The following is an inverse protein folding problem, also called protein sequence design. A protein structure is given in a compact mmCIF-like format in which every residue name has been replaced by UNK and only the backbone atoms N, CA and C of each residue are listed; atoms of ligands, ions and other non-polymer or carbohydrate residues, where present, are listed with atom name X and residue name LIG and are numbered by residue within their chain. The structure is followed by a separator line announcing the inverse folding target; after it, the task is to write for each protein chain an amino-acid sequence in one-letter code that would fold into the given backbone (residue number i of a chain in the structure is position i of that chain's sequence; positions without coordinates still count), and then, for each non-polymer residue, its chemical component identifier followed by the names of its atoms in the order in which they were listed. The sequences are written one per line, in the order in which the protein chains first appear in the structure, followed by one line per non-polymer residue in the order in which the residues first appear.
data_IF_329998187949
#
_entry.id   IF_329998187949
#
_cell.length_a   1.000
_cell.length_b   1.000
_cell.length_c   1.000
_cell.angle_alpha   90.00
_cell.angle_beta   90.00
_cell.angle_gamma   90.00
#
_symmetry.space_group_name_H-M   'P 1'
#
loop_
_entity.id
_entity.type
_entity.pdbx_description
1 polymer ?
#
# COMPACT_ATOMS: atom_id res chain seq x y z
N UNK A 1 -6.13 9.85 -14.89
CA UNK A 1 -5.33 10.79 -14.47
C UNK A 1 -3.61 10.01 -14.77
N UNK A 2 -3.13 10.55 -15.78
CA UNK A 2 -2.02 9.74 -16.15
C UNK A 2 -0.87 11.04 -16.07
N UNK A 3 0.01 10.25 -14.67
CA UNK A 3 1.09 11.36 -14.32
C UNK A 3 2.25 11.17 -14.76
N UNK A 4 2.45 12.32 -15.92
CA UNK A 4 4.01 12.43 -16.82
C UNK A 4 5.12 11.46 -16.65
N UNK A 5 5.38 11.84 -14.84
CA UNK A 5 6.57 11.23 -15.07
C UNK A 5 6.93 9.91 -14.39
N UNK A 6 6.09 8.91 -14.78
CA UNK A 6 6.17 7.44 -13.92
C UNK A 6 5.97 6.84 -15.92
N UNK A 7 7.24 6.37 -16.16
CA UNK A 7 7.42 5.74 -17.36
C UNK A 7 8.34 4.31 -17.30
N UNK A 8 8.89 4.24 -16.25
CA UNK A 8 10.06 2.99 -16.17
C UNK A 8 9.32 1.89 -15.75
N UNK A 9 9.57 0.51 -16.74
CA UNK A 9 8.97 -0.59 -16.06
C UNK A 9 9.26 -1.13 -14.88
N UNK A 10 8.29 -1.56 -14.01
CA UNK A 10 8.98 -2.91 -12.99
C UNK A 10 9.50 -3.83 -13.11
N UNK A 11 10.28 -4.09 -12.22
CA UNK A 11 11.17 -5.63 -12.72
C UNK A 11 10.01 -6.60 -12.46
N UNK A 12 9.78 -7.40 -12.80
CA UNK A 12 8.53 -8.50 -12.81
C UNK A 12 9.25 -9.99 -12.63
N UNK A 13 10.30 -10.07 -12.74
CA UNK A 13 11.18 -11.46 -12.14
C UNK A 13 11.20 -10.90 -10.57
N UNK A 14 11.31 -9.74 -10.00
CA UNK A 14 11.16 -9.95 -8.32
C UNK A 14 9.99 -10.40 -7.88
N UNK A 15 10.34 -11.14 -6.26
CA UNK A 15 8.92 -11.37 -5.53
C UNK A 15 8.08 -10.37 -5.58
N UNK A 16 6.79 -11.00 -5.82
CA UNK A 16 5.36 -9.96 -6.05
C UNK A 16 4.91 -9.48 -4.84
N UNK A 17 5.34 -7.53 -4.64
CA UNK A 17 5.25 -7.08 -3.61
C UNK A 17 4.20 -6.08 -3.77
N UNK A 18 2.90 -5.59 -3.20
CA UNK A 18 1.91 -5.03 -3.26
C UNK A 18 2.67 -4.00 -1.79
N UNK A 19 2.23 -2.29 -1.60
CA UNK A 19 2.71 -1.57 -0.43
C UNK A 19 1.45 -1.07 -0.51
N UNK A 20 0.97 -0.84 1.12
CA UNK A 20 0.21 0.02 1.71
C UNK A 20 0.35 0.52 2.66
N UNK A 21 0.17 1.88 2.24
CA UNK A 21 0.40 3.20 2.62
C UNK A 21 -0.90 4.26 3.46
N UNK A 22 -1.39 5.04 3.99
CA UNK A 22 -2.30 6.21 4.55
C UNK A 22 -1.66 7.32 3.81
N UNK A 23 -3.05 8.11 3.46
CA UNK A 23 -2.13 9.78 3.28
C UNK A 23 -2.03 10.52 4.07
N UNK A 24 -2.05 10.42 5.11
CA UNK A 24 -1.83 11.25 6.00
C UNK A 24 -2.78 12.37 6.13
N UNK A 25 -3.66 12.30 5.40
CA UNK A 25 -4.90 13.43 4.70
C UNK A 25 -6.02 12.89 4.49
N UNK A 26 -6.99 14.05 3.60
CA UNK A 26 -8.21 13.49 2.76
C UNK A 26 -7.76 13.55 1.63
N UNK A 27 -8.99 13.13 1.03
CA UNK A 27 -8.81 12.87 -0.65
C UNK A 27 -8.55 14.19 -1.37
N UNK A 28 -9.33 14.97 -1.56
CA UNK A 28 -8.51 16.34 -2.66
C UNK A 28 -7.58 16.82 -2.20
N UNK A 29 -6.72 16.77 -1.02
CA UNK A 29 -5.47 17.31 -1.10
C UNK A 29 -4.45 16.07 -1.38
N UNK A 30 -4.55 14.70 -1.04
CA UNK A 30 -3.86 13.82 -1.28
C UNK A 30 -4.08 13.37 -2.95
N UNK A 31 -5.00 13.45 -3.44
CA UNK A 31 -5.33 13.55 -4.98
C UNK A 31 -3.97 14.41 -5.79
N UNK A 32 -4.25 15.85 -5.08
CA UNK A 32 -3.53 17.09 -5.59
C UNK A 32 -1.59 16.93 -5.36
N UNK A 33 -1.81 16.52 -4.35
CA UNK A 33 -0.31 15.77 -3.86
C UNK A 33 0.24 15.21 -5.14
N UNK A 34 -0.26 13.72 -5.18
CA UNK A 34 0.07 12.94 -6.15
C UNK A 34 -0.12 13.06 -7.50
N UNK A 35 -0.83 14.20 -8.51
CA UNK A 35 -1.25 14.36 -9.14
C UNK A 35 0.43 14.78 -9.63
N UNK A 36 1.05 15.97 -8.95
CA UNK A 36 2.53 16.41 -9.35
C UNK A 36 3.52 15.52 -8.81
N UNK A 37 3.70 14.75 -7.55
CA UNK A 37 4.67 14.21 -6.87
C UNK A 37 4.26 12.76 -6.58
N UNK A 38 5.23 11.50 -6.00
CA UNK A 38 5.07 10.38 -5.30
C UNK A 38 3.64 9.82 -5.65
N UNK A 39 3.29 9.80 -6.95
CA UNK A 39 1.78 9.33 -7.39
C UNK A 39 1.90 6.99 -7.14
N UNK A 40 1.21 6.57 -6.12
CA UNK A 40 1.29 5.57 -5.89
C UNK A 40 0.17 4.91 -7.39
N UNK A 41 0.68 3.37 -7.22
CA UNK A 41 -0.78 3.32 -8.42
C UNK A 41 -2.60 3.06 -8.27
N UNK A 42 -2.69 3.05 -7.18
CA UNK A 42 -4.08 3.61 -6.35
C UNK A 42 -4.39 4.31 -5.39
N UNK A 43 -5.16 4.74 -5.18
CA UNK A 43 -5.63 6.01 -3.66
C UNK A 43 -6.89 5.35 -3.67
N UNK A 44 -7.12 4.68 -2.86
CA UNK A 44 -8.89 4.14 -1.83
C UNK A 44 -9.46 4.92 -0.80
N UNK A 45 -10.27 4.79 -0.90
CA UNK A 45 -10.86 5.94 0.68
C UNK A 45 -12.21 6.83 -0.13
N UNK A 46 -12.84 7.60 0.86
CA UNK A 46 -14.10 7.98 0.69
C UNK A 46 -13.77 9.48 0.45
N UNK A 47 -14.17 9.86 -0.77
CA UNK A 47 -14.91 11.25 -1.46
C UNK A 47 -16.08 11.82 -1.54
N UNK A 48 -16.02 12.55 -0.68
CA UNK A 48 -17.26 13.19 -0.56
C UNK A 48 -18.25 12.28 0.49
N UNK A 49 -18.03 11.19 1.43
CA UNK A 49 -19.06 10.21 2.15
C UNK A 49 -19.14 8.68 1.11
N UNK A 50 -18.52 9.10 -0.32
CA UNK A 50 -18.60 7.85 -0.85
C UNK A 50 -17.41 7.42 -1.53
N UNK A 51 -17.57 5.78 -1.20
CA UNK A 51 -15.72 5.20 -1.48
C UNK A 51 -15.75 5.25 -2.95
N UNK A 52 -14.22 5.86 -3.32
CA UNK A 52 -13.69 5.51 -4.53
C UNK A 52 -12.36 5.37 -4.67
N UNK A 53 -12.12 4.20 -5.37
CA UNK A 53 -11.11 4.56 -6.22
C UNK A 53 -10.31 5.05 -7.08
N UNK A 54 -9.16 5.33 -7.31
CA UNK A 54 -8.66 6.32 -8.04
C UNK A 54 -6.80 5.52 -8.57
N UNK A 55 -7.06 5.51 -9.98
CA UNK A 55 -6.02 4.76 -10.82
C UNK A 55 -4.87 5.77 -11.28
N UNK A 56 -3.67 6.17 -10.82
CA UNK A 56 -2.80 7.19 -10.93
C UNK A 56 -1.86 6.71 -11.90
N UNK A 57 -1.05 5.56 -11.64
CA UNK A 57 0.06 4.92 -12.25
C UNK A 57 -0.46 3.95 -12.96
N UNK A 58 -0.42 3.26 -14.08
CA UNK A 58 -0.43 2.04 -14.69
C UNK A 58 0.18 0.85 -13.64
N UNK A 59 -0.28 -0.27 -13.34
CA UNK A 59 0.28 -1.52 -13.05
C UNK A 59 1.36 -1.99 -14.12
N UNK A 60 2.50 -1.89 -13.69
CA UNK A 60 3.35 -2.26 -14.69
C UNK A 60 4.39 -1.47 -14.95
N UNK A 61 4.48 -0.39 -14.52
CA UNK A 61 5.61 1.10 -14.04
C UNK A 61 5.76 1.09 -12.82
N UNK A 62 6.73 1.58 -12.37
CA UNK A 62 7.26 2.01 -11.48
C UNK A 62 6.56 3.31 -10.50
N UNK A 63 5.29 3.39 -9.31
CA UNK A 63 4.62 3.86 -8.65
C UNK A 63 6.01 4.59 -8.14
N UNK A 64 5.35 6.39 -7.22
CA UNK A 64 6.20 7.08 -6.83
C UNK A 64 6.30 7.30 -5.35
N UNK A 65 5.35 6.31 -4.65
CA UNK A 65 5.30 6.49 -3.13
C UNK A 65 5.61 5.49 -1.78
N UNK A 66 6.76 4.90 -2.17
CA UNK A 66 8.15 3.72 -1.93
C UNK A 66 9.05 4.54 -1.82
N UNK A 67 9.83 6.26 -2.11
CA UNK A 67 11.06 6.41 -2.13
C UNK A 67 11.92 5.73 -2.85
N UNK A 68 13.37 5.40 -2.00
CA UNK A 68 14.53 4.65 -3.20
C UNK A 68 13.72 3.20 -3.29
N UNK A 69 12.69 2.75 -2.93
CA UNK A 69 11.78 0.90 -3.09
C UNK A 69 11.02 1.20 -3.51
N UNK A 70 10.59 2.26 -4.96
CA UNK A 70 9.63 2.31 -5.36
C UNK A 70 9.88 1.29 -6.32
N UNK A 71 10.78 0.95 -7.10
CA UNK A 71 11.46 -0.54 -8.15
C UNK A 71 10.99 -1.69 -7.36
N UNK A 72 10.72 -2.05 -6.37
CA UNK A 72 10.83 -3.27 -5.34
C UNK A 72 8.69 -3.92 -5.01
N UNK A 73 8.03 -3.14 -5.06
CA UNK A 73 6.56 -2.85 -5.37
C UNK A 73 6.23 -3.02 -6.42
N UNK A 74 5.60 -3.98 -6.87
CA UNK A 74 4.40 -3.70 -8.22
C UNK A 74 3.19 -3.25 -8.11
N UNK A 75 2.45 -2.96 -6.78
CA UNK A 75 1.85 -1.99 -6.70
C UNK A 75 1.42 -1.96 -5.09
N UNK A 76 1.55 0.12 -5.55
CA UNK A 76 1.82 0.33 -4.05
C UNK A 76 0.09 1.48 -3.91
N UNK A 77 -0.70 1.41 -3.33
CA UNK A 77 -2.03 1.62 -2.44
C UNK A 77 -1.98 2.78 -1.74
N UNK A 78 -2.76 3.63 -1.86
CA UNK A 78 -2.80 4.85 -0.32
C UNK A 78 -4.37 4.87 -0.09
N UNK A 79 -4.39 4.50 1.49
CA UNK A 79 -5.66 4.46 2.09
C UNK A 79 -5.49 5.83 2.05
N UNK A 80 -6.76 6.68 1.25
CA UNK A 80 -7.24 8.21 2.41
C UNK A 80 -7.55 7.77 3.86
N UNK A 81 -6.64 9.00 4.86
CA UNK A 81 -6.86 8.64 6.45
C UNK A 81 -5.90 8.78 7.02
N UNK A 82 -5.38 8.27 8.18
CA UNK A 82 -4.09 8.73 9.41
C UNK A 82 -4.39 7.07 10.03
N UNK A 83 -2.61 6.82 9.79
CA UNK A 83 -2.25 5.47 10.33
C UNK A 83 -2.55 5.46 12.26
N UNK A 84 -2.44 5.17 12.98
CA UNK A 84 -2.62 4.96 14.11
C UNK A 84 -1.84 3.56 15.09
N UNK A 85 -1.27 3.88 15.85
CA UNK A 85 -0.38 3.00 16.76
C UNK A 85 -1.07 2.13 17.42
N UNK A 86 -2.66 2.08 17.85
CA UNK A 86 -3.30 1.16 18.02
C UNK A 86 -3.94 0.41 16.89
N UNK A 87 -4.34 -0.96 17.35
CA UNK A 87 -5.26 -1.63 16.14
C UNK A 87 -5.93 -0.87 15.64
N UNK A 88 -6.27 -0.66 13.92
CA UNK A 88 -7.58 -0.12 13.72
C UNK A 88 -7.61 -0.47 12.16
N UNK A 89 -8.93 -0.56 12.08
CA UNK A 89 -9.29 -0.69 10.69
C UNK A 89 -10.38 0.56 9.77
N UNK A 90 -10.01 0.61 8.49
CA UNK A 90 -10.72 1.58 7.84
C UNK A 90 -12.02 1.43 8.44
N UNK A 91 -13.18 2.48 7.53
CA UNK A 91 -14.69 2.21 7.74
C UNK A 91 -15.01 1.01 6.85
N UNK A 92 -15.46 0.66 6.85
CA UNK A 92 -15.93 -0.76 6.16
C UNK A 92 -16.44 -0.46 4.65
N UNK A 93 -16.68 0.42 3.83
CA UNK A 93 -16.49 0.53 2.50
C UNK A 93 -15.29 0.76 1.86
N UNK A 94 -14.20 1.24 2.64
CA UNK A 94 -12.83 1.33 2.06
C UNK A 94 -12.19 0.56 2.51
N UNK A 95 -12.79 -0.56 3.65
CA UNK A 95 -12.25 -1.97 3.71
C UNK A 95 -12.84 -2.50 2.73
N UNK A 96 -13.58 -2.96 1.92
CA UNK A 96 -14.05 -4.00 1.22
C UNK A 96 -13.24 -3.36 -0.12
N UNK A 97 -13.81 -2.38 -0.04
CA UNK A 97 -12.76 -1.51 -1.73
C UNK A 97 -11.48 -1.72 -2.06
N UNK A 98 -10.38 -1.94 -0.80
CA UNK A 98 -9.26 -2.31 -0.78
C UNK A 98 -9.28 -3.81 -0.50
N UNK A 99 -10.03 -4.79 0.17
CA UNK A 99 -9.62 -6.15 -0.08
C UNK A 99 -10.26 -6.62 -1.48
N UNK A 100 -11.37 -5.78 -2.42
CA UNK A 100 -11.31 -6.15 -3.51
C UNK A 100 -10.12 -6.14 -5.03
N UNK A 101 -9.79 -4.52 -4.37
CA UNK A 101 -8.53 -4.40 -5.31
C UNK A 101 -7.20 -5.22 -4.96
N UNK A 102 -6.98 -5.70 -3.99
CA UNK A 102 -5.70 -6.89 -3.30
C UNK A 102 -6.24 -8.25 -4.07
N UNK A 103 -7.77 -8.65 -4.28
CA UNK A 103 -7.67 -9.79 -5.07
C UNK A 103 -7.49 -9.50 -6.63
N UNK A 104 -7.95 -8.06 -7.34
CA UNK A 104 -7.04 -8.19 -8.89
C UNK A 104 -6.06 -8.09 -8.56
N UNK A 105 -5.52 -7.48 -7.71
CA UNK A 105 -4.10 -7.57 -7.73
C UNK A 105 -3.13 -9.03 -7.19
N UNK A 106 -3.92 -9.92 -6.82
CA UNK A 106 -3.72 -11.36 -6.47
C UNK A 106 -4.04 -11.94 -8.06
N UNK A 107 -4.84 -11.55 -8.26
CA UNK A 107 -5.52 -12.51 -9.70
C UNK A 107 -4.73 -12.30 -10.78
N UNK A 108 -4.46 -11.19 -11.59
CA UNK A 108 -3.69 -10.21 -12.50
C UNK A 108 -2.41 -10.19 -12.20
N UNK A 109 -2.13 -9.76 -11.40
CA UNK A 109 -0.05 -9.60 -11.13
C UNK A 109 0.46 -10.57 -10.04
N UNK A 110 0.12 -11.53 -9.09
CA UNK A 110 0.44 -12.65 -8.53
C UNK A 110 0.56 -12.23 -6.89
N UNK A 111 0.21 -11.13 -6.43
CA UNK A 111 0.70 -10.93 -5.16
C UNK A 111 0.07 -11.57 -4.24
N UNK A 112 0.49 -12.41 -3.13
CA UNK A 112 -0.19 -13.17 -2.50
C UNK A 112 -0.70 -12.39 -1.25
N UNK A 113 -2.22 -12.86 -0.99
CA UNK A 113 -2.82 -12.34 0.51
C UNK A 113 -2.30 -12.32 1.18
N UNK A 114 -1.52 -12.12 1.71
CA UNK A 114 -0.10 -12.17 2.53
C UNK A 114 0.33 -11.06 3.60
N UNK A 115 0.46 -11.17 4.66
CA UNK A 115 1.47 -9.94 5.28
C UNK A 115 3.07 -11.03 5.61
N UNK A 116 4.02 -10.58 5.81
CA UNK A 116 5.17 -11.60 5.69
C UNK A 116 4.97 -11.77 7.28
N UNK A 117 4.77 -11.10 7.96
CA UNK A 117 5.36 -11.63 9.68
C UNK A 117 3.87 -11.56 10.50
N UNK A 118 3.62 -12.24 11.28
CA UNK A 118 2.94 -12.48 12.64
C UNK A 118 2.20 -11.28 13.18
N UNK A 119 0.70 -11.85 13.81
CA UNK A 119 -0.04 -10.06 13.91
C UNK A 119 1.19 -9.57 15.09
N UNK A 120 1.35 -10.23 16.02
CA UNK A 120 2.33 -9.38 17.33
C UNK A 120 3.22 -8.70 16.81
N UNK A 121 4.23 -9.18 15.61
CA UNK A 121 5.34 -7.95 14.87
C UNK A 121 5.11 -7.36 14.04
N UNK A 122 3.81 -6.88 13.77
CA UNK A 122 3.08 -5.28 13.45
C UNK A 122 3.65 -3.71 14.14
N UNK A 123 4.26 -3.07 12.99
CA UNK A 123 5.33 -2.10 13.44
C UNK A 123 4.54 -1.01 13.81
N UNK A 124 5.46 -0.16 15.10
CA UNK A 124 4.93 0.76 15.26
C UNK A 124 4.90 2.06 14.69
N UNK A 125 4.47 3.24 14.51
CA UNK A 125 5.17 4.43 14.36
C UNK A 125 6.73 4.52 14.39
N UNK A 126 7.61 4.74 13.36
CA UNK A 126 9.14 5.06 13.07
C UNK A 126 9.79 3.92 13.81
N UNK A 127 9.32 3.04 14.29
CA UNK A 127 10.26 1.92 14.76
C UNK A 127 9.98 0.22 14.91
N UNK A 128 9.50 0.14 13.55
CA UNK A 128 9.60 -1.43 13.06
C UNK A 128 10.24 -2.78 12.81
N UNK A 129 10.36 -3.03 13.94
CA UNK A 129 12.24 -3.80 13.81
C UNK A 129 12.02 -4.55 12.48
N UNK A 130 10.84 -4.92 11.94
CA UNK A 130 11.25 -5.65 10.08
C UNK A 130 11.86 -4.68 9.19
N UNK A 131 12.17 -3.89 9.05
CA UNK A 131 12.41 -2.68 8.17
C UNK A 131 14.49 -3.07 8.18
N UNK A 132 14.56 -3.91 9.39
CA UNK A 132 16.23 -5.08 9.02
C UNK A 132 16.05 -6.33 8.86
N UNK A 133 14.76 -6.85 8.68
CA UNK A 133 14.57 -8.39 8.50
C UNK A 133 15.04 -8.42 6.75
N UNK A 134 15.22 -7.53 5.83
CA UNK A 134 15.64 -8.01 4.58
C UNK A 134 14.57 -8.74 3.64
N UNK A 135 13.09 -8.75 4.60
CA UNK A 135 12.28 -9.47 3.92
C UNK A 135 11.56 -8.37 2.35
N UNK A 136 11.59 -7.19 2.51
CA UNK A 136 10.63 -6.67 1.19
C UNK A 136 11.67 -6.59 0.53
N UNK A 137 11.19 -6.93 -0.98
CA UNK A 137 11.97 -7.26 -2.12
C UNK A 137 12.57 -8.60 -2.53
N UNK A 138 12.14 -9.43 -1.33
CA UNK A 138 13.18 -10.95 -1.10
C UNK A 138 11.97 -12.00 -0.90
N UNK A 139 10.79 -11.36 -0.32
CA UNK A 139 9.57 -12.31 -0.16
C UNK A 139 8.58 -11.57 -0.71
N UNK A 140 7.62 -12.36 -1.54
CA UNK A 140 6.21 -11.88 -1.82
C UNK A 140 5.47 -11.53 -0.59
N UNK A 141 4.31 -10.74 -0.88
CA UNK A 141 3.13 -10.95 -0.18
C UNK A 141 2.65 -8.85 0.11
N UNK A 142 1.66 -8.30 1.01
CA UNK A 142 1.63 -6.83 1.05
C UNK A 142 2.25 -6.39 2.53
N UNK A 143 3.21 -5.54 1.82
CA UNK A 143 3.87 -4.82 3.21
C UNK A 143 3.32 -3.33 3.33
N UNK A 144 3.42 -2.64 4.47
CA UNK A 144 3.33 -1.51 5.08
C UNK A 144 4.73 -0.44 4.54
N UNK A 145 4.55 0.84 4.36
CA UNK A 145 5.54 1.39 4.28
C UNK A 145 6.41 1.73 5.40
N UNK A 146 5.95 1.41 6.56
CA UNK A 146 6.90 1.24 7.61
C UNK A 146 7.82 0.08 7.76
N UNK A 147 7.55 -1.22 7.11
CA UNK A 147 8.17 -2.28 6.42
C UNK A 147 9.55 -1.85 5.80
N UNK A 148 9.38 -0.80 4.56
CA UNK A 148 10.54 -0.46 3.92
C UNK A 148 11.86 -0.27 4.65
N UNK A 149 13.28 -1.02 4.06
CA UNK A 149 14.67 -0.83 4.48
C UNK A 149 15.08 0.45 5.17
N UNK A 150 15.49 0.35 6.23
CA UNK A 150 16.37 1.58 6.24
C UNK A 150 16.98 2.27 5.46
N UNK A 151 17.32 3.40 4.95
CA UNK A 151 17.18 4.96 5.64
C UNK A 151 15.73 5.31 5.83
N UNK A 152 14.59 4.86 5.04
CA UNK A 152 13.40 4.87 5.53
C UNK A 152 12.45 4.71 6.67
N UNK A 153 11.72 6.03 7.21
CA UNK A 153 11.61 6.47 8.39
C UNK A 153 9.45 6.24 8.29
N UNK A 154 9.22 5.49 7.59
CA UNK A 154 8.12 6.12 7.60
C UNK A 154 7.16 4.93 8.44
N UNK A 155 6.02 5.64 8.48
CA UNK A 155 5.05 4.58 9.78
C UNK A 155 3.99 4.08 9.35
N UNK A 156 3.28 4.53 8.54
CA UNK A 156 2.54 4.25 7.70
C UNK A 156 2.00 2.88 7.22
N UNK A 157 1.05 1.96 6.90
CA UNK A 157 -0.51 2.43 7.91
C UNK A 157 -0.78 2.05 9.14
N UNK A 158 0.90 1.76 9.91
CA UNK A 158 0.73 2.01 11.54
C UNK A 158 0.54 0.54 11.44
N UNK A 159 -0.33 0.64 12.90
CA UNK A 159 -1.06 -0.74 13.47
C UNK A 159 -2.41 -1.44 12.75
N UNK A 160 -2.79 -1.40 11.45
CA UNK A 160 -3.72 -1.93 10.61
C UNK A 160 -4.37 -2.95 11.28
N UNK A 161 -5.52 -3.32 11.03
CA UNK A 161 -5.62 -4.98 10.98
C UNK A 161 -5.64 -5.44 9.49
N UNK A 162 -4.49 -5.89 9.51
CA UNK A 162 -4.45 -7.04 8.10
C UNK A 162 -5.18 -7.89 7.62
N UNK A 163 -5.27 -8.88 8.94
CA UNK A 163 -6.18 -10.19 8.74
C UNK A 163 -7.59 -9.72 8.90
N UNK A 164 -8.39 -8.75 9.13
CA UNK A 164 -9.45 -8.06 8.64
C UNK A 164 -9.24 -7.68 7.11
N UNK A 165 -8.79 -7.52 6.71
CA UNK A 165 -8.43 -7.30 5.32
C UNK A 165 -8.36 -8.48 4.24
N UNK A 166 -7.99 -9.16 4.82
CA UNK A 166 -7.21 -10.62 4.10
C UNK A 166 -8.59 -11.37 4.03
N UNK A 167 -9.23 -11.31 5.42
CA UNK A 167 -10.51 -12.01 5.45
C UNK A 167 -11.78 -11.74 4.40
N UNK A 168 -11.71 -10.23 4.40
CA UNK A 168 -12.58 -9.60 3.40
C UNK A 168 -12.18 -9.78 2.21
N UNK A 169 -11.00 -10.27 1.64
CA UNK A 169 -10.20 -10.22 0.54
C UNK A 169 -10.61 -12.02 0.22
N UNK A 170 -10.80 -12.75 1.13
CA UNK A 170 -11.02 -14.16 0.75
C UNK A 170 -12.33 -14.63 0.71
N UNK A 171 -12.97 -13.85 0.95
CA UNK A 171 -15.11 -14.26 1.02
C UNK A 171 -15.17 -13.06 -0.36
N UNK A 172 -14.84 -12.22 -0.66
CA UNK A 172 -15.22 -11.99 -2.19
C UNK A 172 -15.05 -12.49 -3.57
#
# INVERSE_FOLDING_TARGET
ITVPHFQQPVDLEAPRAGVLHTTEGGWDGSISVFERHFAPHFVVGLDRGKVAIAQLVPIGLIGGACRAHNNKAIVQVEMIGFSKETLWRPDEATAKALAALMVVCHDEWGIPLTHPWPEADWGHAGHNPHRRSGKFGHVAGWFGHQDMPDPDVHWDPGHLDWDYIFTLAQTE
#
